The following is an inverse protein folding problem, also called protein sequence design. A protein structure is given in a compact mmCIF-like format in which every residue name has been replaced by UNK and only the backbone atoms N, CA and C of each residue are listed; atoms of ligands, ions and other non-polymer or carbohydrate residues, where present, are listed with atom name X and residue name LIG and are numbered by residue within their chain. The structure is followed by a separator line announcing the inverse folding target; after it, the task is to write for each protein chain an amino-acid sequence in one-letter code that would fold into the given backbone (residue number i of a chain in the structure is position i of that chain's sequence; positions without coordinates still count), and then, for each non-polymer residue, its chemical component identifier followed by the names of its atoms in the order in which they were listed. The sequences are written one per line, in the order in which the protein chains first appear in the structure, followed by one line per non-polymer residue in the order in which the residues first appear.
data_IF_832099480249
#
_entry.id   IF_832099480249
#
_cell.length_a   1.000
_cell.length_b   1.000
_cell.length_c   1.000
_cell.angle_alpha   90.00
_cell.angle_beta   90.00
_cell.angle_gamma   90.00
#
_symmetry.space_group_name_H-M   'P 1'
#
loop_
_entity.id
_entity.type
_entity.pdbx_description
1 polymer ?
#
# COMPACT_ATOMS: atom_id res chain seq x y z
N UNK A 1 -2.11 -3.03 4.12
CA UNK A 1 -2.39 -4.44 3.62
C UNK A 1 -4.19 -4.76 4.34
N UNK A 2 -4.78 -4.83 5.30
CA UNK A 2 -5.92 -5.23 5.46
C UNK A 2 -6.85 -4.32 5.68
N UNK A 3 -7.15 -3.07 5.10
CA UNK A 3 -8.15 -2.83 4.65
C UNK A 3 -8.99 -2.67 3.26
N UNK A 4 -8.91 -2.77 2.40
CA UNK A 4 -9.03 -2.84 0.73
C UNK A 4 -9.55 -4.66 0.95
N UNK A 5 -8.86 -5.35 1.11
CA UNK A 5 -8.88 -6.80 1.17
C UNK A 5 -9.86 -7.10 1.67
N UNK A 6 -10.26 -6.52 2.97
CA UNK A 6 -11.41 -6.74 4.32
C UNK A 6 -12.57 -6.34 3.31
N UNK A 7 -12.66 -5.18 2.92
CA UNK A 7 -13.86 -4.80 2.08
C UNK A 7 -14.10 -5.86 1.17
N UNK A 8 -13.27 -5.72 0.21
CA UNK A 8 -13.46 -6.95 -0.87
C UNK A 8 -13.91 -8.30 -0.18
N UNK A 9 -13.19 -9.14 0.90
CA UNK A 9 -13.42 -10.11 1.46
C UNK A 9 -15.00 -10.57 2.37
N UNK A 10 -15.79 -9.10 2.81
CA UNK A 10 -16.16 -8.73 3.72
C UNK A 10 -17.44 -8.85 2.63
N UNK A 11 -17.29 -8.17 1.19
CA UNK A 11 -18.88 -7.79 0.41
C UNK A 11 -18.79 -9.13 -0.55
N UNK A 12 -17.72 -9.93 -0.95
CA UNK A 12 -18.01 -11.37 -1.35
C UNK A 12 -17.91 -12.51 -0.29
N UNK A 13 -19.23 -13.39 -0.55
CA UNK A 13 -18.73 -14.26 0.63
C UNK A 13 -17.75 -15.19 0.33
N UNK A 14 -17.65 -16.57 0.67
CA UNK A 14 -16.53 -17.34 0.95
C UNK A 14 -15.80 -17.55 -0.46
N UNK A 15 -14.72 -17.07 -0.46
CA UNK A 15 -13.70 -16.54 -1.45
C UNK A 15 -13.17 -18.23 -2.09
N UNK A 16 -13.25 -19.20 -1.00
CA UNK A 16 -13.19 -20.48 -1.60
C UNK A 16 -13.95 -20.65 -3.41
N UNK A 17 -15.39 -20.79 -2.92
CA UNK A 17 -16.36 -21.18 -4.04
C UNK A 17 -16.19 -19.70 -5.26
N UNK A 18 -15.13 -18.93 -5.19
CA UNK A 18 -15.36 -17.95 -6.02
C UNK A 18 -14.59 -18.65 -7.31
N UNK A 19 -14.33 -18.17 -8.81
CA UNK A 19 -14.11 -18.88 -9.81
C UNK A 19 -12.41 -18.41 -9.95
N UNK A 20 -11.16 -18.82 -10.23
CA UNK A 20 -10.47 -18.01 -10.17
C UNK A 20 -9.95 -17.32 -11.88
N UNK A 21 -9.07 -16.41 -11.49
CA UNK A 21 -9.07 -15.37 -12.36
C UNK A 21 -8.17 -16.10 -13.81
N UNK A 22 -8.89 -16.22 -14.82
CA UNK A 22 -8.32 -16.52 -15.70
C UNK A 22 -7.97 -15.56 -17.56
N UNK A 23 -8.20 -14.19 -17.44
CA UNK A 23 -8.20 -12.95 -18.34
C UNK A 23 -7.13 -12.28 -17.59
N UNK A 24 -6.92 -12.08 -18.65
CA UNK A 24 -5.15 -11.06 -18.56
C UNK A 24 -6.10 -9.20 -18.75
N UNK A 25 -6.44 -8.59 -17.80
CA UNK A 25 -6.78 -7.35 -18.49
C UNK A 25 -5.78 -6.20 -18.70
N UNK A 26 -5.44 -5.82 -19.92
CA UNK A 26 -4.60 -4.10 -19.71
C UNK A 26 -5.43 -3.60 -19.09
N UNK A 27 -4.40 -3.00 -18.04
CA UNK A 27 -4.69 -1.89 -17.19
C UNK A 27 -3.48 -0.54 -17.54
N UNK A 28 -3.72 0.51 -17.62
CA UNK A 28 -2.85 1.84 -17.35
C UNK A 28 -2.55 1.82 -16.11
N UNK A 29 -1.09 2.36 -15.72
CA UNK A 29 -0.56 2.99 -14.23
C UNK A 29 -1.24 3.48 -13.48
N UNK A 30 -2.42 4.71 -13.80
CA UNK A 30 -3.16 5.64 -13.79
C UNK A 30 -4.40 4.88 -13.05
N UNK A 31 -4.98 3.68 -13.41
CA UNK A 31 -5.85 2.85 -12.66
C UNK A 31 -5.25 2.09 -11.32
N UNK A 32 -4.22 1.75 -11.13
CA UNK A 32 -3.92 1.59 -9.90
C UNK A 32 -3.48 2.18 -8.98
N UNK A 33 -3.29 4.08 -9.43
CA UNK A 33 -2.52 5.00 -8.96
C UNK A 33 -2.89 4.78 -7.25
N UNK A 34 -2.23 4.64 -5.99
CA UNK A 34 -2.63 4.80 -4.64
C UNK A 34 -1.49 5.95 -4.69
N UNK A 35 -1.68 7.24 -2.98
CA UNK A 35 -0.87 8.07 -2.99
C UNK A 35 -1.21 8.16 -1.69
N UNK A 36 -0.03 8.34 -0.42
CA UNK A 36 -0.18 9.17 1.09
C UNK A 36 0.28 10.67 1.17
N UNK A 37 -0.08 10.99 1.72
CA UNK A 37 0.33 12.47 2.26
C UNK A 37 0.91 12.32 3.93
N UNK A 38 1.62 12.63 3.93
CA UNK A 38 2.39 12.61 5.43
C UNK A 38 2.17 14.27 6.12
N UNK A 39 0.88 14.80 6.62
CA UNK A 39 1.20 16.24 7.21
C UNK A 39 1.46 16.32 8.08
N UNK A 40 3.25 15.89 8.14
CA UNK A 40 3.85 15.96 9.38
C UNK A 40 3.92 17.38 10.44
N UNK A 41 4.37 18.10 9.86
CA UNK A 41 3.90 19.39 9.94
C UNK A 41 2.85 19.96 10.95
N UNK A 42 1.49 19.71 10.31
CA UNK A 42 0.15 19.91 10.87
C UNK A 42 -0.65 18.89 11.71
N UNK A 43 -0.12 17.54 11.99
CA UNK A 43 -0.34 16.61 12.72
C UNK A 43 0.38 15.65 13.51
N UNK A 44 0.82 16.63 14.96
CA UNK A 44 1.51 15.99 15.66
C UNK A 44 1.34 15.01 16.24
N UNK A 45 0.57 14.05 16.39
CA UNK A 45 0.19 12.78 16.25
C UNK A 45 1.04 11.89 15.45
N UNK A 46 0.53 12.33 14.24
CA UNK A 46 1.34 11.51 13.12
C UNK A 46 2.87 11.67 13.13
N UNK A 47 2.96 12.85 13.76
CA UNK A 47 4.80 12.91 13.48
C UNK A 47 5.43 12.53 14.92
N UNK A 48 4.57 12.20 16.09
CA UNK A 48 5.03 11.52 17.05
C UNK A 48 5.31 10.03 17.13
N UNK A 49 4.21 9.41 16.31
CA UNK A 49 4.53 7.69 15.75
C UNK A 49 5.81 7.71 14.64
N UNK A 50 5.71 8.80 14.00
CA UNK A 50 7.27 8.41 12.88
C UNK A 50 8.13 8.77 13.18
N UNK A 51 8.12 9.43 14.57
CA UNK A 51 9.78 10.16 14.95
C UNK A 51 10.46 8.57 16.27
N UNK A 52 11.33 8.42 15.48
CA UNK A 52 12.85 8.24 16.85
C UNK A 52 13.02 8.59 18.04
N UNK A 53 13.95 7.60 18.89
CA UNK A 53 14.07 8.39 19.72
C UNK A 53 15.15 9.58 19.67
N UNK A 54 15.72 9.59 18.53
CA UNK A 54 16.66 10.40 18.09
C UNK A 54 16.46 11.95 17.74
N UNK A 55 14.86 11.94 17.55
CA UNK A 55 14.07 13.01 17.14
C UNK A 55 14.19 13.17 15.61
N UNK A 56 14.72 11.77 14.69
CA UNK A 56 14.50 12.08 12.96
C UNK A 56 13.19 10.52 12.65
N UNK A 57 13.00 10.73 11.85
CA UNK A 57 11.91 9.78 11.12
C UNK A 57 12.58 8.47 10.81
N UNK A 58 11.43 7.95 11.36
CA UNK A 58 11.56 6.07 11.42
C UNK A 58 11.80 5.49 10.44
N UNK A 59 12.52 5.31 9.72
CA UNK A 59 13.05 4.74 8.27
C UNK A 59 12.04 3.39 8.09
N UNK A 60 12.17 2.31 9.65
CA UNK A 60 11.43 1.12 9.22
C UNK A 60 10.11 1.31 9.06
N UNK A 61 9.66 2.34 9.94
CA UNK A 61 7.88 3.06 9.54
C UNK A 61 7.55 3.26 8.52
N UNK A 62 8.58 4.24 7.95
CA UNK A 62 7.87 4.49 6.37
C UNK A 62 8.22 3.28 5.85
N UNK A 63 9.66 2.52 5.50
CA UNK A 63 9.60 1.30 4.53
C UNK A 63 8.29 0.23 4.91
N UNK A 64 7.99 -0.25 6.15
CA UNK A 64 6.80 -0.85 6.65
C UNK A 64 5.37 -0.08 5.41
N UNK A 65 5.21 0.73 5.76
CA UNK A 65 4.41 1.44 4.76
C UNK A 65 4.19 1.81 3.29
N UNK A 66 5.34 2.05 2.76
CA UNK A 66 6.02 1.97 1.56
C UNK A 66 5.57 0.31 1.43
N UNK A 67 6.01 -0.92 1.47
CA UNK A 67 5.38 -2.01 1.17
C UNK A 67 4.00 -2.16 1.30
N UNK A 68 2.93 -1.78 2.26
CA UNK A 68 1.86 -1.35 2.19
C UNK A 68 1.04 -0.92 1.02
N UNK A 69 1.66 0.44 1.13
CA UNK A 69 1.05 0.99 -0.40
C UNK A 69 1.31 0.49 -1.23
N UNK A 70 2.96 -0.56 -2.07
CA UNK A 70 2.97 -1.49 -3.37
C UNK A 70 1.90 -2.27 -3.29
N UNK A 71 1.91 -2.83 -1.65
CA UNK A 71 0.49 -4.17 -1.94
C UNK A 71 -0.74 -3.66 -2.45
N UNK A 72 -0.80 -2.33 -1.86
CA UNK A 72 -2.16 -1.81 -2.61
C UNK A 72 -2.23 -1.50 -4.13
N UNK A 73 -1.62 -0.91 -4.34
CA UNK A 73 -1.16 -0.38 -5.90
C UNK A 73 -1.25 -2.44 -6.92
N UNK A 74 -0.49 -3.26 -6.19
CA UNK A 74 -0.07 -4.47 -6.49
C UNK A 74 -2.11 -5.30 -7.29
N UNK A 75 -2.62 -4.86 -5.58
CA UNK A 75 -3.69 -5.49 -5.24
C UNK A 75 -4.75 -4.66 -6.50
N UNK A 76 -4.62 -3.94 -6.53
CA UNK A 76 -5.62 -2.72 -7.41
C UNK A 76 -5.39 -2.74 -9.03
N UNK A 77 -4.11 -3.07 -9.32
CA UNK A 77 -3.69 -3.74 -10.74
C UNK A 77 -3.91 -5.39 -10.54
N UNK A 78 -4.18 -6.20 -9.91
CA UNK A 78 -4.35 -7.69 -10.47
C UNK A 78 -5.93 -7.98 -10.40
N UNK A 79 -6.58 -6.85 -9.99
CA UNK A 79 -8.26 -7.56 -9.31
C UNK A 79 -8.90 -7.19 -10.80
N UNK A 80 -9.65 -8.27 -11.52
CA UNK A 80 -10.52 -7.71 -12.38
C UNK A 80 -12.11 -6.67 -12.19
N UNK A 81 -11.70 -6.00 -12.85
CA UNK A 81 -13.37 -4.96 -12.50
C UNK A 81 -14.81 -6.11 -12.79
N UNK A 82 -14.50 -7.21 -13.42
CA UNK A 82 -15.37 -7.90 -14.33
C UNK A 82 -16.22 -8.96 -13.74
N UNK A 83 -17.20 -9.08 -12.57
CA UNK A 83 -17.48 -9.77 -11.54
C UNK A 83 -16.78 -10.50 -10.47
N UNK A 84 -17.83 -11.55 -9.47
CA UNK A 84 -17.51 -11.94 -8.93
C UNK A 84 -16.06 -12.93 -9.14
N UNK A 85 -14.95 -12.55 -8.37
CA UNK A 85 -13.20 -13.81 -9.36
C UNK A 85 -12.72 -13.64 -7.75
N UNK A 86 -12.43 -14.38 -7.41
CA UNK A 86 -11.26 -14.79 -6.22
C UNK A 86 -10.39 -13.87 -5.91
N UNK A 87 -10.20 -12.73 -5.15
CA UNK A 87 -8.89 -12.36 -5.41
C UNK A 87 -7.76 -12.70 -4.87
N UNK A 88 -7.13 -12.33 -5.28
CA UNK A 88 -5.44 -12.88 -5.60
C UNK A 88 -4.74 -12.62 -4.71
N UNK A 89 -3.73 -13.59 -4.14
CA UNK A 89 -3.16 -13.57 -3.21
C UNK A 89 -1.52 -12.97 -3.39
N UNK A 90 -1.06 -11.85 -2.82
CA UNK A 90 0.23 -11.22 -3.17
C UNK A 90 1.30 -11.31 -2.40
N UNK A 91 2.26 -11.81 -2.44
CA UNK A 91 3.32 -11.22 -1.53
C UNK A 91 4.73 -10.52 -2.45
N UNK A 92 5.13 -9.98 -1.65
CA UNK A 92 6.70 -9.24 -1.76
C UNK A 92 7.49 -10.17 -2.40
N UNK A 93 8.22 -10.06 -3.37
CA UNK A 93 8.79 -11.28 -4.00
C UNK A 93 10.71 -10.34 -3.50
N UNK A 94 10.50 -9.49 -3.78
CA UNK A 94 11.77 -8.78 -3.81
C UNK A 94 11.54 -7.21 -3.53
N UNK A 95 12.72 -6.27 -2.89
CA UNK A 95 12.89 -4.52 -3.29
C UNK A 95 14.19 -4.85 -3.58
N UNK A 96 14.06 -3.48 -4.63
CA UNK A 96 15.52 -2.71 -5.03
C UNK A 96 16.27 -2.04 -4.07
N UNK A 97 17.42 -1.62 -4.51
CA UNK A 97 18.03 -1.20 -3.66
C UNK A 97 17.47 0.86 -3.33
N UNK A 98 17.06 0.69 -2.47
CA UNK A 98 16.47 2.22 -1.94
C UNK A 98 17.36 3.45 -1.43
N UNK A 99 17.45 4.49 -2.13
CA UNK A 99 18.30 5.55 -1.92
C UNK A 99 17.83 6.86 -1.48
N UNK A 100 18.53 7.29 -0.35
CA UNK A 100 17.73 8.63 0.32
C UNK A 100 18.92 9.77 -0.50
N UNK A 101 18.02 10.43 -1.24
CA UNK A 101 18.50 11.91 -1.70
C UNK A 101 19.07 12.80 -0.82
N UNK A 102 18.17 12.88 0.43
CA UNK A 102 18.29 13.64 1.10
C UNK A 102 17.84 13.66 3.14
N UNK A 103 18.08 14.42 3.64
CA UNK A 103 17.71 13.99 5.11
C UNK A 103 16.38 14.51 4.79
N UNK A 104 15.28 13.20 5.58
CA UNK A 104 14.19 12.81 5.74
C UNK A 104 13.51 13.77 7.31
N UNK A 105 12.66 14.93 7.35
CA UNK A 105 13.00 15.54 8.52
C UNK A 105 11.23 15.79 9.09
N UNK A 106 11.20 15.43 9.71
CA UNK A 106 9.47 15.51 10.26
C UNK A 106 8.68 16.93 11.01
N UNK A 107 9.97 17.94 10.84
CA UNK A 107 9.38 19.58 10.59
C UNK A 107 9.36 19.97 8.98
N UNK A 108 9.56 19.21 8.01
CA UNK A 108 9.00 19.34 6.70
C UNK A 108 7.64 18.60 6.03
N UNK A 109 7.10 18.80 5.44
CA UNK A 109 6.13 17.81 4.43
C UNK A 109 7.37 18.04 3.19
N UNK A 110 6.85 16.78 2.78
CA UNK A 110 7.37 16.31 1.20
C UNK A 110 6.66 16.92 -0.52
#
# INVERSE_FOLDING_TARGET
QRRAERELYEAGGDPAHLPAQHELLTKTPQESMVQVAYDFTTNPALREMYTNVWGALDKGRLFEDMDALAGNVSFRHAVLGNGPVRPPMLVTAAVDEVRLRGKLAPESDA
#
